data_IF_657487751879
#
_entry.id   IF_657487751879
#
_cell.length_a   1.000
_cell.length_b   1.000
_cell.length_c   1.000
_cell.angle_alpha   90.00
_cell.angle_beta   90.00
_cell.angle_gamma   90.00
#
_symmetry.space_group_name_H-M   'P 1'
#
loop_
_entity.id
_entity.type
_entity.pdbx_description
1 polymer ?
#
# COMPACT_ATOMS: atom_id res chain seq x y z
N UNK A 1 -5.98 0.36 -11.40
CA UNK A 1 -5.13 1.26 -10.37
C UNK A 1 -4.22 1.31 -9.67
N UNK A 2 -3.10 -0.18 -10.15
CA UNK A 2 -1.68 0.40 -10.81
C UNK A 2 -1.20 1.83 -10.91
N UNK A 3 -1.60 2.15 -12.87
CA UNK A 3 -1.63 3.60 -13.80
C UNK A 3 -1.68 4.40 -13.18
N UNK A 4 -2.59 4.75 -11.78
CA UNK A 4 -2.95 5.65 -10.96
C UNK A 4 -1.67 6.07 -10.04
N UNK A 5 -1.46 4.99 -9.05
CA UNK A 5 -0.11 4.83 -8.52
C UNK A 5 1.16 5.67 -9.27
N UNK A 6 1.53 4.95 -10.31
CA UNK A 6 2.69 5.03 -11.85
C UNK A 6 2.52 6.70 -11.93
N UNK A 7 1.15 7.18 -12.28
CA UNK A 7 1.16 8.19 -12.58
C UNK A 7 1.54 9.45 -11.41
N UNK A 8 1.09 8.95 -9.93
CA UNK A 8 1.13 9.45 -9.05
C UNK A 8 3.13 9.98 -8.39
N UNK A 9 3.33 8.64 -8.59
CA UNK A 9 4.68 8.66 -8.50
C UNK A 9 5.36 9.91 -9.62
N UNK A 10 5.38 9.71 -10.62
CA UNK A 10 5.79 10.59 -11.96
C UNK A 10 5.71 11.81 -11.49
N UNK A 11 4.26 12.23 -11.06
CA UNK A 11 4.14 13.72 -10.50
C UNK A 11 4.94 14.04 -9.22
N UNK A 12 5.17 13.31 -8.27
CA UNK A 12 5.63 13.43 -7.09
C UNK A 12 7.24 13.19 -6.73
N UNK A 13 7.49 12.54 -7.91
CA UNK A 13 9.38 12.85 -8.60
C UNK A 13 9.21 14.35 -8.69
N UNK A 14 8.71 14.75 -9.41
CA UNK A 14 8.73 16.46 -9.88
C UNK A 14 8.67 17.37 -8.96
N UNK A 15 7.33 16.52 -7.56
CA UNK A 15 7.72 17.94 -6.20
C UNK A 15 8.49 17.39 -5.41
N UNK A 16 8.96 16.05 -4.90
CA UNK A 16 9.58 15.21 -3.84
C UNK A 16 9.54 14.71 -4.05
N UNK A 17 11.57 14.32 -4.33
CA UNK A 17 11.67 13.15 -4.60
C UNK A 17 11.51 12.01 -3.48
N UNK A 18 11.20 11.89 -2.18
CA UNK A 18 10.93 11.22 -0.95
C UNK A 18 9.75 10.32 -0.93
N UNK A 19 8.59 10.74 -1.50
CA UNK A 19 7.58 10.23 -1.83
C UNK A 19 7.52 8.66 -2.96
N UNK A 20 6.66 7.34 -2.28
CA UNK A 20 6.66 6.52 -3.20
C UNK A 20 5.41 6.03 -3.14
N UNK A 21 4.14 6.16 -3.84
CA UNK A 21 3.07 5.03 -4.19
C UNK A 21 3.23 4.03 -4.18
N UNK A 22 2.79 2.75 -4.21
CA UNK A 22 2.87 1.61 -4.14
C UNK A 22 1.29 1.05 -4.12
N UNK A 23 0.97 0.24 -4.66
CA UNK A 23 -0.13 -0.84 -4.15
C UNK A 23 -0.09 -2.29 -3.69
N UNK A 24 -0.10 -2.18 -2.52
CA UNK A 24 -0.29 -3.91 -1.66
C UNK A 24 -1.07 -4.46 -2.59
N UNK A 25 -0.58 -6.09 -3.10
CA UNK A 25 -1.00 -6.92 -3.74
C UNK A 25 -2.04 -8.09 -3.63
N UNK A 26 -1.83 -7.88 -1.92
CA UNK A 26 -2.60 -8.93 -0.98
C UNK A 26 -4.08 -7.93 -0.68
N UNK A 27 -3.91 -7.08 -0.40
CA UNK A 27 -5.40 -6.25 0.08
C UNK A 27 -5.96 -5.56 -0.74
N UNK A 28 -4.79 -5.52 -1.66
CA UNK A 28 -5.29 -4.30 -3.41
C UNK A 28 -5.52 -2.92 -2.24
N UNK A 29 -4.86 -2.34 -1.57
CA UNK A 29 -4.82 -1.24 -0.87
C UNK A 29 -3.56 -0.39 -1.34
N UNK A 30 -4.12 1.46 -1.88
CA UNK A 30 -2.72 1.85 -2.00
C UNK A 30 -2.17 2.20 -0.60
N UNK A 31 -0.65 2.18 -1.23
CA UNK A 31 0.16 1.81 0.43
C UNK A 31 1.10 3.39 -0.42
N UNK A 32 0.91 4.02 0.74
CA UNK A 32 2.41 4.98 0.51
C UNK A 32 3.29 5.42 1.01
N UNK A 33 4.62 5.20 1.01
CA UNK A 33 5.99 5.19 1.67
C UNK A 33 6.40 6.20 1.15
N UNK A 34 6.87 7.17 2.36
CA UNK A 34 8.29 7.68 2.43
C UNK A 34 9.51 7.39 2.36
N UNK A 35 10.56 7.75 1.58
CA UNK A 35 11.96 7.09 1.43
C UNK A 35 13.48 8.19 1.38
N UNK A 36 13.76 7.97 2.49
CA UNK A 36 14.96 9.11 2.24
C UNK A 36 15.96 8.65 1.25
N UNK A 37 15.76 9.69 0.47
CA UNK A 37 17.20 9.70 -0.71
C UNK A 37 18.60 9.43 -1.00
N UNK A 38 18.68 9.56 -0.12
CA UNK A 38 20.38 9.62 0.19
C UNK A 38 20.65 7.38 0.92
N UNK A 39 19.62 7.03 1.50
CA UNK A 39 19.67 6.01 1.60
C UNK A 39 19.31 4.89 1.64
N UNK A 40 17.69 5.11 0.44
CA UNK A 40 16.61 4.02 0.44
C UNK A 40 15.44 3.88 1.65
N UNK A 41 16.26 4.29 2.95
CA UNK A 41 15.49 3.60 3.77
C UNK A 41 13.62 4.19 3.89
N UNK A 42 12.49 3.23 4.19
CA UNK A 42 11.76 3.76 4.18
C UNK A 42 11.49 4.94 6.30
N UNK A 43 11.62 5.97 5.83
CA UNK A 43 10.98 6.55 6.76
C UNK A 43 9.50 6.62 6.94
N UNK A 44 8.69 6.59 6.53
CA UNK A 44 7.18 6.52 7.22
C UNK A 44 6.26 5.66 5.96
N UNK A 45 5.15 4.76 6.39
CA UNK A 45 4.05 4.62 5.50
C UNK A 45 3.12 5.11 6.09
N UNK A 46 1.82 5.06 4.87
CA UNK A 46 0.39 4.63 5.33
C UNK A 46 -0.47 4.36 3.80
N UNK A 47 -1.22 3.49 4.62
CA UNK A 47 -1.17 2.42 6.48
C UNK A 47 -0.27 1.58 6.23
N UNK A 48 0.16 1.62 8.05
CA UNK A 48 1.19 0.83 8.31
C UNK A 48 0.83 -0.53 8.43
N UNK A 49 2.24 -1.19 8.13
CA UNK A 49 2.10 -2.39 7.76
C UNK A 49 1.18 -3.54 8.70
N UNK A 50 1.09 -2.72 9.80
CA UNK A 50 0.34 -3.79 11.11
C UNK A 50 -1.30 -3.36 10.95
N UNK A 51 -1.89 -2.24 9.98
CA UNK A 51 -2.61 -1.86 9.63
C UNK A 51 -3.02 -2.92 8.00
N UNK A 52 -2.57 -3.03 7.52
CA UNK A 52 -2.30 -3.96 6.30
C UNK A 52 -2.60 -5.20 6.83
N UNK A 53 -1.91 -5.55 7.58
CA UNK A 53 -1.94 -7.02 8.49
C UNK A 53 -3.15 -7.32 8.82
N UNK A 54 -3.94 -6.40 9.74
CA UNK A 54 -5.29 -5.76 10.13
C UNK A 54 -6.51 -6.17 8.81
N UNK A 55 -6.25 -5.53 7.68
CA UNK A 55 -6.79 -5.57 6.36
C UNK A 55 -6.98 -6.96 6.62
N UNK A 56 -5.82 -7.39 6.10
CA UNK A 56 -5.60 -8.81 5.23
C UNK A 56 -6.46 -10.23 6.07
N UNK A 57 -6.46 -9.69 7.54
CA UNK A 57 -6.89 -10.92 8.63
C UNK A 57 -8.75 -10.74 8.36
N UNK A 58 -9.02 -9.51 8.50
CA UNK A 58 -10.36 -9.66 8.32
C UNK A 58 -11.24 -9.76 7.36
N UNK A 59 -10.62 -9.79 5.90
CA UNK A 59 -10.92 -10.17 4.02
C UNK A 59 -10.89 -11.33 4.20
N UNK A 60 -9.85 -11.61 5.20
CA UNK A 60 -9.78 -13.85 5.25
C UNK A 60 -10.81 -14.44 5.79
N UNK A 61 -10.89 -13.33 7.23
CA UNK A 61 -12.43 -13.63 7.93
C UNK A 61 -13.18 -13.56 7.38
N UNK A 62 -13.53 -12.69 6.01
CA UNK A 62 -15.15 -12.53 5.21
C UNK A 62 -14.90 -13.71 4.48
N UNK A 63 -13.87 -13.95 3.86
CA UNK A 63 -13.79 -15.14 3.10
C UNK A 63 -14.92 -16.49 3.37
N UNK A 64 -13.85 -16.82 4.29
CA UNK A 64 -14.36 -17.98 5.11
C UNK A 64 -15.52 -18.20 5.96
N UNK A 65 -16.74 -17.38 5.85
CA UNK A 65 -17.74 -17.06 6.29
C UNK A 65 -18.52 -17.27 4.79
N UNK A 66 -18.11 -16.67 3.22
CA UNK A 66 -18.79 -17.22 2.72
C UNK A 66 -19.04 -18.25 2.24
N UNK A 67 -17.66 -18.96 2.25
CA UNK A 67 -17.54 -20.59 2.39
C UNK A 67 -18.52 -21.31 2.66
N UNK A 68 -18.53 -21.04 4.12
CA UNK A 68 -19.50 -21.96 4.60
C UNK A 68 -21.25 -21.74 4.28
N UNK A 69 -21.85 -21.07 3.55
CA UNK A 69 -22.97 -20.74 3.21
C UNK A 69 -23.34 -21.76 1.96
N UNK A 70 -22.38 -21.76 1.25
CA UNK A 70 -22.42 -22.91 0.20
C UNK A 70 -22.48 -24.53 0.58
#
# INVERSE_FOLDING_TARGET
>A
MAAAAQSANAYMQSVSSNLQFSLDQDTGHTVVRMIDTETEEVLRQFPSEEMLAISRSIDRMQGLLINREA
#
